data_IF_074413192943
#
_entry.id   IF_074413192943
#
_cell.length_a   1.000
_cell.length_b   1.000
_cell.length_c   1.000
_cell.angle_alpha   90.00
_cell.angle_beta   90.00
_cell.angle_gamma   90.00
#
_symmetry.space_group_name_H-M   'P 1'
#
loop_
_entity.id
_entity.type
_entity.pdbx_description
1 polymer ?
#
# COMPACT_ATOMS: atom_id res chain seq x y z
N UNK A 1 -15.74 24.12 23.12
CA UNK A 1 -14.86 23.26 22.96
C UNK A 1 -14.89 22.10 22.15
N UNK A 2 -16.08 21.94 21.13
CA UNK A 2 -15.42 20.82 20.16
C UNK A 2 -15.26 21.92 18.76
N UNK A 3 -15.50 23.12 19.02
CA UNK A 3 -15.55 24.20 17.86
C UNK A 3 -14.47 24.77 17.25
N UNK A 4 -13.27 24.23 17.11
CA UNK A 4 -11.76 24.44 17.81
C UNK A 4 -10.91 23.80 16.68
N UNK A 5 -11.29 22.68 16.26
CA UNK A 5 -10.23 21.43 15.42
C UNK A 5 -11.29 21.45 14.58
N UNK A 6 -10.23 22.41 13.67
CA UNK A 6 -9.96 22.46 12.40
C UNK A 6 -11.57 22.04 11.19
N UNK A 7 -12.12 23.42 10.62
CA UNK A 7 -13.27 23.28 9.88
C UNK A 7 -12.19 23.27 8.74
N UNK A 8 -11.97 22.40 8.00
CA UNK A 8 -11.07 22.14 6.88
C UNK A 8 -11.93 21.16 5.92
N UNK A 9 -12.36 22.16 4.60
CA UNK A 9 -12.91 21.41 3.97
C UNK A 9 -13.06 19.95 3.14
N UNK A 10 -13.69 18.78 3.51
CA UNK A 10 -13.55 17.29 3.12
C UNK A 10 -12.60 16.57 4.19
N UNK A 11 -12.34 16.96 5.61
CA UNK A 11 -12.08 15.99 6.21
C UNK A 11 -12.55 15.47 7.07
N UNK A 12 -12.35 14.36 6.88
CA UNK A 12 -13.86 13.13 7.58
C UNK A 12 -13.62 13.07 9.75
N UNK A 13 -14.06 13.35 9.98
CA UNK A 13 -15.23 13.25 11.37
C UNK A 13 -13.97 12.25 12.28
N UNK A 14 -13.46 12.66 13.03
CA UNK A 14 -12.52 12.34 13.91
C UNK A 14 -13.28 11.36 14.85
N UNK A 15 -14.19 10.33 14.71
CA UNK A 15 -14.97 9.52 15.48
C UNK A 15 -14.76 8.54 16.28
N UNK A 16 -13.04 8.11 16.35
CA UNK A 16 -12.17 6.85 17.40
C UNK A 16 -11.54 7.58 18.31
N UNK A 17 -11.20 6.55 19.11
CA UNK A 17 -10.74 7.10 20.54
C UNK A 17 -9.07 7.94 20.22
N UNK A 18 -8.68 7.30 19.51
CA UNK A 18 -7.28 7.13 18.40
C UNK A 18 -7.03 8.20 17.96
N UNK A 19 -7.69 9.02 17.56
CA UNK A 19 -7.91 10.22 17.03
C UNK A 19 -8.15 11.14 18.43
N UNK A 20 -8.78 10.95 18.41
CA UNK A 20 -9.62 11.92 20.25
C UNK A 20 -8.10 11.64 21.14
N UNK A 21 -6.95 10.96 21.43
CA UNK A 21 -6.23 10.77 21.83
C UNK A 21 -5.08 11.78 21.23
N UNK A 22 -4.94 11.99 20.39
CA UNK A 22 -3.84 12.62 19.26
C UNK A 22 -3.97 14.11 19.76
N UNK A 23 -5.73 14.56 19.30
CA UNK A 23 -6.15 15.81 19.54
C UNK A 23 -5.97 16.38 20.93
N UNK A 24 -6.42 15.54 22.23
CA UNK A 24 -5.92 15.87 23.41
C UNK A 24 -4.65 15.90 23.62
N UNK A 25 -3.83 15.19 23.40
CA UNK A 25 -2.21 15.28 22.72
C UNK A 25 -1.66 17.06 22.30
N UNK A 26 -1.71 17.00 21.09
CA UNK A 26 -2.27 18.30 20.36
C UNK A 26 -2.47 19.51 21.92
N UNK A 27 -3.58 19.73 22.78
CA UNK A 27 -3.75 20.33 23.59
C UNK A 27 -2.87 20.65 24.95
N UNK A 28 -2.10 19.28 24.47
CA UNK A 28 -1.50 19.79 25.75
C UNK A 28 0.20 20.06 25.40
N UNK A 29 0.75 19.99 24.33
CA UNK A 29 1.44 20.66 23.97
C UNK A 29 2.49 19.38 23.93
N UNK A 30 2.15 18.04 23.62
CA UNK A 30 2.79 16.30 23.83
C UNK A 30 2.65 16.09 22.28
N UNK A 31 3.61 16.12 21.48
CA UNK A 31 3.68 15.78 20.23
C UNK A 31 3.26 14.02 20.07
N UNK A 32 2.60 13.49 18.90
CA UNK A 32 2.03 12.11 18.93
C UNK A 32 1.50 11.72 17.71
N UNK A 33 2.20 10.79 17.09
CA UNK A 33 1.46 10.17 15.51
C UNK A 33 0.65 9.31 15.67
N UNK A 34 -0.21 8.51 14.58
CA UNK A 34 -1.05 7.34 14.81
C UNK A 34 -0.94 7.05 12.93
N UNK A 35 -0.35 5.70 13.79
CA UNK A 35 0.05 4.45 12.58
C UNK A 35 -1.39 3.88 12.11
N UNK A 36 -1.32 3.65 11.00
CA UNK A 36 -2.58 2.54 10.62
C UNK A 36 -1.94 1.64 9.45
N UNK A 37 -2.48 0.27 9.44
CA UNK A 37 -1.65 -0.53 8.54
C UNK A 37 -3.19 -0.69 7.66
N UNK A 38 -3.07 -0.46 6.67
CA UNK A 38 -4.14 -0.96 5.38
C UNK A 38 -3.96 -2.39 5.46
N UNK A 39 -5.23 -2.98 4.57
CA UNK A 39 -5.40 -3.99 4.75
C UNK A 39 -6.05 -4.54 3.48
N UNK A 40 -5.78 -5.17 2.19
CA UNK A 40 -6.77 -5.18 0.93
C UNK A 40 -7.98 -5.26 1.18
N UNK A 41 -8.89 -4.68 0.61
CA UNK A 41 -10.58 -4.47 0.37
C UNK A 41 -11.18 -6.10 0.16
N UNK A 42 -10.17 -6.91 -1.21
CA UNK A 42 -10.65 -7.89 -1.03
C UNK A 42 -10.99 -9.45 0.35
N UNK A 43 -10.02 -9.13 1.06
CA UNK A 43 -9.34 -9.85 2.20
C UNK A 43 -10.02 -9.39 3.65
N UNK A 44 -10.53 -7.98 3.26
CA UNK A 44 -11.58 -7.13 4.37
C UNK A 44 -12.70 -7.98 5.46
N UNK A 45 -13.56 -8.76 4.10
CA UNK A 45 -14.48 -9.73 4.64
C UNK A 45 -13.81 -11.09 4.96
N UNK A 46 -12.85 -11.55 5.10
CA UNK A 46 -12.27 -12.40 5.61
C UNK A 46 -12.43 -12.84 7.06
N UNK A 47 -12.76 -13.71 7.87
CA UNK A 47 -12.69 -13.89 9.27
C UNK A 47 -11.23 -14.01 9.34
N UNK A 48 -9.97 -14.33 9.06
CA UNK A 48 -8.83 -14.59 9.37
C UNK A 48 -8.56 -12.96 9.69
N UNK A 49 -7.52 -12.67 11.08
CA UNK A 49 -6.58 -11.83 10.61
C UNK A 49 -5.92 -11.31 9.56
N UNK A 50 -5.30 -10.36 9.58
CA UNK A 50 -4.00 -10.20 8.10
C UNK A 50 -3.05 -9.41 9.24
N UNK A 51 -1.89 -10.72 8.87
CA UNK A 51 -0.73 -10.23 10.15
C UNK A 51 0.19 -9.46 9.72
N UNK A 52 0.25 -9.05 8.22
CA UNK A 52 1.15 -8.23 7.35
C UNK A 52 0.41 -6.34 7.66
N UNK A 53 -0.39 -6.56 7.66
CA UNK A 53 -0.58 -4.94 8.36
C UNK A 53 -0.20 -4.65 9.90
N UNK A 54 -0.45 -5.52 10.53
CA UNK A 54 0.36 -5.17 12.16
C UNK A 54 1.99 -6.14 12.58
N UNK A 55 1.80 -6.35 11.28
CA UNK A 55 4.02 -6.23 11.01
C UNK A 55 4.59 -5.23 10.57
N UNK A 56 3.82 -4.19 9.64
CA UNK A 56 4.07 -3.30 9.21
C UNK A 56 4.16 -2.03 10.07
N UNK A 57 2.99 -2.29 10.48
CA UNK A 57 2.94 -1.15 11.92
C UNK A 57 3.89 -0.92 12.55
N UNK A 58 4.35 -2.70 13.55
CA UNK A 58 5.30 -2.94 14.30
C UNK A 58 6.78 -2.30 13.96
N UNK A 59 6.69 -2.64 12.23
CA UNK A 59 8.22 -2.33 12.00
C UNK A 59 8.58 -0.92 11.65
N UNK A 60 7.54 -0.25 11.36
CA UNK A 60 7.77 1.52 11.24
C UNK A 60 7.93 1.91 12.89
N UNK A 61 6.90 1.90 13.45
CA UNK A 61 7.04 1.78 14.75
C UNK A 61 8.25 1.43 15.75
N UNK A 62 9.24 0.62 15.50
CA UNK A 62 10.28 0.24 16.01
C UNK A 62 11.42 1.20 15.36
N UNK A 63 11.43 1.47 14.14
CA UNK A 63 11.86 2.37 13.38
C UNK A 63 11.53 3.75 13.87
N UNK A 64 10.72 4.61 14.73
CA UNK A 64 10.64 5.58 15.35
C UNK A 64 11.11 5.56 16.75
N UNK A 65 11.37 4.49 17.18
CA UNK A 65 11.87 4.06 18.53
C UNK A 65 13.29 3.36 18.66
N UNK A 66 13.96 3.41 17.84
CA UNK A 66 15.41 3.25 17.33
C UNK A 66 15.24 1.88 17.95
N UNK A 67 14.66 0.70 17.92
CA UNK A 67 14.51 -0.49 18.45
C UNK A 67 13.78 -1.50 17.43
N UNK A 68 14.12 -2.98 17.71
CA UNK A 68 14.05 -3.53 16.53
C UNK A 68 13.26 -4.98 17.73
N UNK A 69 12.24 -4.51 17.45
CA UNK A 69 10.92 -5.71 17.89
C UNK A 69 10.90 -6.69 17.30
N UNK A 70 11.07 -7.93 18.12
CA UNK A 70 10.94 -9.68 17.28
C UNK A 70 9.62 -9.03 16.97
N UNK A 71 9.71 -9.36 15.53
CA UNK A 71 8.77 -10.05 14.31
C UNK A 71 7.87 -11.33 14.29
N UNK A 72 9.04 -12.22 14.88
CA UNK A 72 8.74 -13.92 14.45
C UNK A 72 7.43 -14.60 14.47
N UNK A 73 6.33 -13.99 15.28
CA UNK A 73 5.24 -14.81 15.15
C UNK A 73 4.51 -14.14 14.35
N UNK A 74 4.82 -12.93 14.37
CA UNK A 74 3.91 -12.26 12.88
C UNK A 74 4.38 -12.24 11.73
N UNK A 75 5.90 -13.16 11.68
CA UNK A 75 6.15 -13.46 10.03
C UNK A 75 5.53 -15.03 9.67
N UNK A 76 5.90 -15.96 11.35
CA UNK A 76 5.30 -17.14 10.72
C UNK A 76 3.13 -17.14 10.63
N UNK A 77 2.59 -15.87 11.38
CA UNK A 77 1.12 -16.18 11.03
C UNK A 77 1.18 -15.41 9.33
N UNK A 78 1.76 -14.43 9.44
CA UNK A 78 1.85 -14.17 7.99
C UNK A 78 1.93 -14.99 6.95
N UNK A 79 2.78 -15.72 7.06
CA UNK A 79 3.19 -17.36 5.76
C UNK A 79 1.64 -17.99 5.81
N UNK A 80 1.05 -18.37 6.81
CA UNK A 80 0.56 -19.17 7.08
C UNK A 80 -1.08 -18.48 6.27
N UNK A 81 -1.22 -16.98 6.87
CA UNK A 81 -2.43 -16.57 6.16
C UNK A 81 -2.18 -16.31 4.57
N UNK A 82 -1.27 -16.20 4.22
CA UNK A 82 -1.01 -15.71 2.83
C UNK A 82 -1.08 -17.20 1.90
N UNK A 83 -0.80 -18.51 2.50
CA UNK A 83 -0.79 -19.95 2.08
C UNK A 83 -2.72 -19.75 1.92
N UNK A 84 -3.00 -19.51 3.02
CA UNK A 84 -4.81 -19.63 2.77
C UNK A 84 -5.62 -18.62 1.67
N UNK A 85 -4.87 -17.24 1.59
CA UNK A 85 -5.21 -16.27 0.55
C UNK A 85 -5.27 -16.92 -0.60
N UNK A 86 -3.90 -17.51 -0.94
CA UNK A 86 -3.92 -17.77 -2.54
C UNK A 86 -4.54 -19.12 -2.96
N UNK A 87 -4.66 -20.34 -1.90
CA UNK A 87 -5.67 -21.51 -1.93
C UNK A 87 -7.15 -20.46 -2.14
N UNK A 88 -7.78 -19.58 -1.03
CA UNK A 88 -9.03 -18.99 -1.42
C UNK A 88 -9.64 -18.21 -2.79
N UNK A 89 -8.20 -17.43 -2.87
CA UNK A 89 -7.92 -17.34 -4.69
C UNK A 89 -8.32 -18.26 -5.71
N UNK A 90 -7.88 -19.09 -5.63
CA UNK A 90 -7.44 -20.48 -6.02
C UNK A 90 -9.02 -20.83 -6.83
N UNK A 91 -9.93 -20.69 -5.69
CA UNK A 91 -11.81 -21.38 -5.49
C UNK A 91 -12.46 -20.57 -6.20
N UNK A 92 -11.68 -18.90 -6.30
CA UNK A 92 -12.86 -18.06 -6.51
C UNK A 92 -13.11 -17.76 -8.49
N UNK A 93 -14.25 -17.60 -8.73
CA UNK A 93 -14.43 -17.92 -10.51
C UNK A 93 -13.44 -16.72 -11.25
N UNK A 94 -13.52 -17.26 -12.42
CA UNK A 94 -12.56 -16.25 -12.99
C UNK A 94 -12.96 -14.59 -13.33
N UNK A 95 -14.56 -14.80 -13.18
CA UNK A 95 -15.05 -13.25 -13.64
C UNK A 95 -14.64 -12.11 -12.10
N UNK A 96 -14.76 -13.00 -10.90
CA UNK A 96 -14.39 -12.46 -9.80
C UNK A 96 -13.09 -11.89 -9.47
N UNK A 97 -12.13 -13.01 -9.89
CA UNK A 97 -10.60 -13.19 -9.97
C UNK A 97 -10.61 -12.26 -11.09
N UNK A 98 -10.35 -11.79 -12.00
CA UNK A 98 -10.35 -10.53 -12.79
C UNK A 98 -10.62 -9.17 -12.28
N UNK A 99 -11.68 -9.50 -11.15
CA UNK A 99 -11.51 -7.89 -10.72
C UNK A 99 -11.13 -7.95 -9.16
N UNK A 100 -10.63 -8.87 -8.33
CA UNK A 100 -9.51 -8.79 -7.23
C UNK A 100 -8.19 -8.30 -7.84
N UNK A 101 -7.37 -8.66 -9.16
CA UNK A 101 -6.63 -8.26 -9.98
C UNK A 101 -6.32 -6.90 -10.01
N UNK A 102 -7.06 -6.07 -10.13
CA UNK A 102 -7.49 -4.62 -10.19
C UNK A 102 -6.94 -3.97 -9.07
N UNK A 103 -7.40 -4.76 -8.13
CA UNK A 103 -7.35 -4.48 -6.34
C UNK A 103 -6.55 -4.95 -5.57
N UNK A 104 -5.22 -5.51 -6.33
CA UNK A 104 -3.99 -6.13 -5.94
C UNK A 104 -3.37 -5.10 -5.46
N UNK A 105 -2.71 -4.50 -4.30
CA UNK A 105 -1.58 -3.37 -4.37
C UNK A 105 -0.72 -4.07 -5.47
N UNK A 106 -0.26 -3.30 -5.95
CA UNK A 106 1.10 -3.25 -6.89
C UNK A 106 2.28 -4.22 -6.12
N UNK A 107 2.42 -5.34 -5.43
CA UNK A 107 2.94 -5.78 -4.80
C UNK A 107 4.17 -6.42 -5.15
N UNK A 108 4.10 -6.34 -6.30
CA UNK A 108 5.22 -6.70 -7.40
C UNK A 108 6.17 -5.81 -7.82
N UNK A 109 6.21 -4.08 -6.79
CA UNK A 109 7.35 -3.44 -6.93
C UNK A 109 8.95 -4.16 -6.41
N UNK A 110 9.18 -5.39 -5.71
CA UNK A 110 9.89 -6.24 -5.56
C UNK A 110 10.11 -7.45 -6.21
N UNK A 111 9.93 -6.77 -7.76
CA UNK A 111 10.76 -8.24 -8.60
C UNK A 111 10.60 -7.68 -10.28
N UNK A 112 10.57 -6.11 -10.31
CA UNK A 112 10.86 -5.57 -11.43
C UNK A 112 12.56 -4.98 -11.06
N UNK A 113 13.54 -6.01 -10.90
CA UNK A 113 14.25 -5.36 -12.17
C UNK A 113 14.30 -4.78 -13.28
N UNK A 114 14.05 -3.57 -13.64
CA UNK A 114 13.36 -3.20 -15.01
C UNK A 114 14.32 -3.97 -15.77
N UNK A 115 13.54 -5.17 -16.55
CA UNK A 115 13.61 -5.91 -17.76
C UNK A 115 15.05 -5.37 -18.42
N UNK A 116 16.37 -5.80 -18.82
CA UNK A 116 17.14 -5.91 -19.48
C UNK A 116 16.37 -5.44 -21.07
N UNK A 117 16.45 -3.97 -21.54
CA UNK A 117 15.51 -4.00 -22.69
C UNK A 117 15.48 -4.67 -23.77
N UNK A 118 14.92 -5.87 -24.41
CA UNK A 118 15.06 -6.50 -24.93
C UNK A 118 15.15 -5.88 -26.50
N UNK A 119 15.76 -7.10 -27.40
CA UNK A 119 15.92 -6.37 -28.99
C UNK A 119 14.77 -5.98 -29.46
N UNK A 120 13.43 -6.23 -29.12
CA UNK A 120 11.97 -6.06 -29.54
C UNK A 120 11.85 -4.74 -28.91
N UNK A 121 12.05 -4.26 -27.79
CA UNK A 121 12.33 -3.06 -27.48
C UNK A 121 12.75 -2.24 -27.77
N UNK A 122 14.37 -2.36 -27.77
CA UNK A 122 15.16 -1.36 -28.47
C UNK A 122 14.44 -0.77 -29.57
N UNK A 123 14.27 -2.09 -30.56
CA UNK A 123 13.86 -1.66 -32.34
C UNK A 123 12.28 -0.60 -32.27
N UNK A 124 11.80 -1.20 -31.27
CA UNK A 124 10.18 0.22 -30.92
C UNK A 124 11.00 1.52 -30.89
N UNK A 125 12.15 1.48 -29.97
CA UNK A 125 12.56 2.77 -29.50
C UNK A 125 13.01 3.46 -30.38
N UNK A 126 13.77 2.47 -30.98
CA UNK A 126 14.46 3.24 -32.44
C UNK A 126 13.30 4.17 -33.13
N UNK A 127 12.06 2.84 -33.42
CA UNK A 127 11.33 3.43 -34.91
C UNK A 127 10.96 4.76 -33.76
N UNK A 128 10.28 4.62 -32.93
CA UNK A 128 9.55 6.06 -31.79
C UNK A 128 10.80 7.08 -32.53
N UNK A 129 11.95 6.97 -31.96
CA UNK A 129 12.85 8.15 -32.22
C UNK A 129 12.51 8.84 -33.82
N UNK A 130 12.90 7.44 -34.76
CA UNK A 130 12.66 7.92 -36.38
C UNK A 130 11.61 8.86 -36.76
N UNK A 131 10.58 8.46 -35.82
CA UNK A 131 9.02 8.94 -36.50
C UNK A 131 9.40 10.39 -35.82
N UNK A 132 9.85 10.66 -34.78
CA UNK A 132 10.13 11.75 -33.89
C UNK A 132 10.82 12.88 -34.80
N UNK A 133 12.00 12.45 -35.45
CA UNK A 133 12.71 13.04 -35.51
C UNK A 133 12.36 13.35 -37.13
N UNK A 134 11.93 12.53 -38.07
CA UNK A 134 10.84 12.53 -39.27
C UNK A 134 9.49 13.74 -39.33
N UNK A 135 9.13 14.02 -37.87
CA UNK A 135 8.19 14.35 -37.44
C UNK A 135 8.27 15.78 -37.53
N UNK A 136 9.47 15.84 -36.72
CA UNK A 136 10.09 17.17 -36.33
C UNK A 136 10.78 17.51 -36.85
N UNK A 137 11.24 17.45 -38.23
CA UNK A 137 11.89 18.45 -39.08
C UNK A 137 10.75 19.23 -40.40
N UNK A 138 9.58 19.04 -39.91
CA UNK A 138 8.51 19.79 -40.85
C UNK A 138 8.06 21.37 -40.22
N UNK A 139 8.65 21.63 -38.94
CA UNK A 139 8.43 22.92 -38.07
C UNK A 139 9.49 24.10 -38.26
N UNK A 140 9.69 24.44 -39.57
CA UNK A 140 10.64 25.69 -39.56
C UNK A 140 9.92 26.75 -41.22
#
# INVERSE_FOLDING_TARGET
LLSEVGDRDGEGNITGLNGLLLGVAKKRGIEGVCLLGEVPVYISGLVSPYPKASRSVAEVFGHILECAPDLGRLDAMEAEVKESIEQFYGVIPPDVRGRIDQLKPADDAQKSTPGEITEDDQKRIMQDLEDFFEKGGQES
#
